data_IF_776341081809
#
_entry.id   IF_776341081809
#
_cell.length_a   1.000
_cell.length_b   1.000
_cell.length_c   1.000
_cell.angle_alpha   90.00
_cell.angle_beta   90.00
_cell.angle_gamma   90.00
#
_symmetry.space_group_name_H-M   'P 1'
#
loop_
_entity.id
_entity.type
_entity.pdbx_description
1 polymer ?
#
# COMPACT_ATOMS: atom_id res chain seq x y z
N UNK A 1 -1.73 16.67 -42.46
CA UNK A 1 -2.37 17.99 -41.86
C UNK A 1 -3.03 17.13 -40.97
N UNK A 2 -3.07 17.78 -39.63
CA UNK A 2 -3.92 17.36 -38.40
C UNK A 2 -5.55 17.91 -38.70
N UNK A 3 -6.30 17.05 -38.79
CA UNK A 3 -7.69 17.47 -38.41
C UNK A 3 -8.00 18.29 -37.57
N UNK A 4 -8.34 19.34 -37.47
CA UNK A 4 -8.58 20.08 -36.39
C UNK A 4 -10.67 19.58 -36.10
N UNK A 5 -10.68 18.78 -35.03
CA UNK A 5 -12.33 19.02 -34.75
C UNK A 5 -12.80 19.83 -33.90
N UNK A 6 -13.60 20.44 -34.24
CA UNK A 6 -14.64 21.52 -33.62
C UNK A 6 -14.85 20.59 -32.23
N UNK A 7 -14.50 21.92 -31.01
CA UNK A 7 -14.60 21.06 -29.48
C UNK A 7 -16.21 20.71 -29.49
N UNK A 8 -16.30 19.88 -28.62
CA UNK A 8 -17.67 19.50 -28.39
C UNK A 8 -18.31 20.41 -27.47
N UNK A 9 -19.88 20.43 -27.55
CA UNK A 9 -20.38 21.06 -26.59
C UNK A 9 -20.91 20.03 -25.60
N UNK A 10 -21.49 20.84 -24.92
CA UNK A 10 -22.53 19.67 -23.42
C UNK A 10 -23.75 19.39 -24.02
N UNK A 11 -24.52 20.28 -24.94
CA UNK A 11 -25.88 19.90 -25.51
C UNK A 11 -25.53 17.99 -26.55
N UNK A 12 -24.24 18.63 -27.10
CA UNK A 12 -23.99 17.57 -27.91
C UNK A 12 -23.13 16.03 -26.92
N UNK A 13 -23.11 16.34 -26.04
CA UNK A 13 -22.69 15.29 -25.47
C UNK A 13 -23.99 14.53 -24.70
N UNK A 14 -25.02 15.50 -24.27
CA UNK A 14 -26.05 15.03 -23.51
C UNK A 14 -27.00 14.41 -25.03
N UNK A 15 -27.02 14.68 -25.75
CA UNK A 15 -28.02 14.60 -26.86
C UNK A 15 -27.45 13.27 -27.69
N UNK A 16 -25.89 12.81 -27.93
CA UNK A 16 -25.99 11.34 -28.02
C UNK A 16 -26.51 10.23 -27.56
N UNK A 17 -26.97 9.56 -28.66
CA UNK A 17 -27.40 8.58 -28.58
C UNK A 17 -26.78 7.10 -29.18
N UNK A 18 -26.96 6.33 -27.88
CA UNK A 18 -26.35 4.86 -28.46
C UNK A 18 -26.67 4.19 -29.83
N UNK A 19 -25.56 3.59 -30.42
CA UNK A 19 -25.61 3.23 -31.52
C UNK A 19 -25.30 1.35 -31.05
N UNK A 20 -25.20 0.80 -32.25
CA UNK A 20 -25.15 -0.87 -32.08
C UNK A 20 -23.69 -0.80 -31.58
N UNK A 21 -23.22 0.00 -32.27
CA UNK A 21 -21.45 -0.38 -31.72
C UNK A 21 -21.14 1.09 -31.05
N UNK A 22 -19.94 0.77 -30.20
CA UNK A 22 -19.00 2.02 -29.70
C UNK A 22 -18.44 2.92 -30.40
N UNK A 23 -18.87 4.09 -30.17
CA UNK A 23 -18.48 5.11 -31.09
C UNK A 23 -18.16 6.47 -30.46
N UNK A 24 -16.82 7.11 -31.15
CA UNK A 24 -16.20 8.54 -30.20
C UNK A 24 -16.54 9.71 -30.96
N UNK A 25 -17.30 10.60 -29.69
CA UNK A 25 -16.84 11.95 -29.86
C UNK A 25 -15.63 12.95 -29.18
N UNK A 26 -15.19 13.32 -30.59
CA UNK A 26 -13.72 13.89 -30.32
C UNK A 26 -13.78 15.16 -29.74
N UNK A 27 -12.70 15.42 -28.71
CA UNK A 27 -12.96 17.11 -28.42
C UNK A 27 -11.89 17.65 -28.45
N UNK A 28 -11.19 17.35 -29.43
CA UNK A 28 -9.41 17.73 -29.81
C UNK A 28 -8.31 17.03 -28.95
N UNK A 29 -7.31 17.44 -29.23
CA UNK A 29 -6.13 17.66 -27.87
C UNK A 29 -6.17 15.63 -27.50
N UNK A 30 -6.14 15.12 -27.93
CA UNK A 30 -6.49 13.44 -27.80
C UNK A 30 -8.01 12.90 -26.49
N UNK A 31 -8.69 14.22 -26.10
CA UNK A 31 -10.07 13.76 -25.29
C UNK A 31 -10.99 13.75 -26.23
N UNK A 32 -11.96 12.49 -25.91
CA UNK A 32 -12.99 12.08 -26.52
C UNK A 32 -14.04 11.62 -25.49
N UNK A 33 -15.27 11.51 -25.60
CA UNK A 33 -16.71 11.06 -25.18
C UNK A 33 -16.48 9.46 -26.07
N UNK A 34 -16.36 8.48 -25.17
CA UNK A 34 -16.81 7.22 -25.91
C UNK A 34 -18.65 6.70 -25.67
N UNK A 35 -19.23 6.70 -26.11
CA UNK A 35 -20.66 6.22 -26.32
C UNK A 35 -21.03 4.81 -26.10
N UNK A 36 -21.23 4.02 -25.46
CA UNK A 36 -21.50 2.60 -25.74
C UNK A 36 -22.77 2.07 -25.92
N UNK A 37 -22.85 0.85 -26.81
CA UNK A 37 -24.08 0.31 -26.93
C UNK A 37 -25.42 0.66 -25.77
N UNK A 38 -24.97 -0.04 -24.68
CA UNK A 38 -25.72 0.00 -23.38
C UNK A 38 -25.98 1.64 -22.93
N UNK A 39 -25.85 2.53 -23.75
CA UNK A 39 -26.85 3.99 -23.15
C UNK A 39 -24.99 4.71 -22.49
N UNK A 40 -24.01 4.34 -21.93
CA UNK A 40 -22.74 4.58 -20.76
C UNK A 40 -22.21 5.62 -22.11
N UNK A 41 -21.73 6.48 -21.38
CA UNK A 41 -20.82 7.22 -21.69
C UNK A 41 -20.10 7.62 -21.32
N UNK A 42 -18.46 7.55 -21.78
CA UNK A 42 -16.99 7.43 -21.02
C UNK A 42 -16.07 8.43 -21.27
N UNK A 43 -15.19 9.29 -20.18
CA UNK A 43 -14.48 10.32 -20.89
C UNK A 43 -13.26 9.59 -20.92
N UNK A 44 -12.47 9.23 -22.16
CA UNK A 44 -11.09 8.84 -22.12
C UNK A 44 -10.29 10.16 -23.11
N UNK A 45 -9.10 9.59 -22.64
CA UNK A 45 -7.61 10.85 -23.30
C UNK A 45 -6.70 10.28 -23.79
N UNK A 46 -6.55 10.47 -24.85
CA UNK A 46 -5.53 9.61 -25.78
C UNK A 46 -3.98 10.39 -25.44
N UNK A 47 -2.63 9.95 -25.20
CA UNK A 47 -2.04 10.66 -25.28
C UNK A 47 -0.41 10.20 -25.42
N UNK A 48 0.94 10.98 -25.85
CA UNK A 48 2.22 10.00 -25.66
C UNK A 48 2.52 10.00 -24.63
N UNK A 49 3.25 9.01 -24.07
CA UNK A 49 3.65 9.00 -22.64
C UNK A 49 5.09 9.69 -22.64
N UNK A 50 6.01 9.79 -21.83
CA UNK A 50 7.35 10.13 -21.49
C UNK A 50 8.43 8.68 -22.38
N UNK A 51 8.03 8.10 -22.46
CA UNK A 51 8.85 6.36 -23.55
C UNK A 51 8.76 6.89 -25.05
N UNK A 52 7.58 7.53 -25.55
CA UNK A 52 7.60 7.96 -26.46
C UNK A 52 6.03 7.06 -26.75
N UNK A 53 5.66 5.73 -26.17
CA UNK A 53 4.25 5.01 -26.28
C UNK A 53 3.20 5.93 -26.71
N UNK A 54 2.05 5.16 -27.03
CA UNK A 54 0.91 5.44 -26.48
C UNK A 54 0.39 5.25 -25.19
N UNK A 55 -0.77 6.47 -24.97
CA UNK A 55 -1.32 5.95 -23.57
C UNK A 55 -2.60 6.25 -23.89
N UNK A 56 -3.57 5.68 -22.88
CA UNK A 56 -4.85 5.73 -23.02
C UNK A 56 -5.44 5.78 -21.08
N UNK A 57 -5.88 6.65 -21.09
CA UNK A 57 -6.86 6.94 -19.64
C UNK A 57 -7.77 7.04 -19.66
N UNK A 58 -9.12 7.06 -18.35
CA UNK A 58 -10.48 7.47 -18.22
C UNK A 58 -10.40 8.30 -17.42
N UNK A 59 -11.11 9.40 -17.71
CA UNK A 59 -11.65 10.56 -16.39
C UNK A 59 -12.49 10.22 -15.66
N UNK A 60 -13.54 8.49 -15.99
CA UNK A 60 -15.01 8.76 -15.80
C UNK A 60 -15.84 9.00 -16.82
N UNK A 61 -17.31 8.90 -16.02
CA UNK A 61 -17.95 8.82 -16.81
C UNK A 61 -19.36 10.15 -16.61
N UNK A 62 -19.77 10.09 -17.69
CA UNK A 62 -20.84 11.34 -18.06
C UNK A 62 -22.15 10.85 -17.71
N UNK A 63 -23.22 11.72 -16.82
CA UNK A 63 -23.04 12.78 -16.85
C UNK A 63 -22.14 13.10 -15.07
N UNK A 64 -21.73 11.99 -14.58
CA UNK A 64 -20.93 12.62 -12.89
C UNK A 64 -19.81 13.47 -13.46
N UNK A 65 -19.37 13.45 -14.57
CA UNK A 65 -17.85 13.97 -15.27
C UNK A 65 -18.27 14.98 -15.80
N UNK A 66 -18.56 15.73 -15.98
CA UNK A 66 -19.16 17.17 -17.29
C UNK A 66 -18.20 17.38 -18.07
N UNK A 67 -18.29 17.96 -19.07
CA UNK A 67 -17.56 18.20 -20.38
C UNK A 67 -16.27 19.20 -19.53
N UNK A 68 -16.70 20.33 -18.86
CA UNK A 68 -15.57 21.23 -18.27
C UNK A 68 -14.64 20.70 -17.15
N UNK A 69 -15.13 19.34 -16.45
CA UNK A 69 -14.39 18.68 -15.82
C UNK A 69 -13.36 17.98 -16.60
N UNK A 70 -13.28 17.30 -17.56
CA UNK A 70 -12.95 16.38 -18.52
C UNK A 70 -12.06 16.63 -19.41
N UNK A 71 -12.33 18.44 -19.60
CA UNK A 71 -11.22 19.21 -20.39
C UNK A 71 -10.00 19.32 -19.09
N UNK A 72 -10.67 19.94 -17.84
CA UNK A 72 -9.34 20.21 -16.95
C UNK A 72 -8.78 19.31 -16.34
N UNK A 73 -9.32 17.97 -16.32
CA UNK A 73 -8.37 16.72 -15.97
C UNK A 73 -7.47 16.28 -17.64
N UNK A 74 -7.81 16.85 -18.71
CA UNK A 74 -6.74 16.31 -19.90
C UNK A 74 -5.56 17.62 -19.51
N UNK A 75 -6.10 19.13 -18.88
CA UNK A 75 -4.85 19.90 -18.74
C UNK A 75 -3.96 19.52 -17.52
N UNK A 76 -4.57 19.19 -16.61
CA UNK A 76 -3.93 18.23 -15.14
C UNK A 76 -2.74 17.04 -15.77
N UNK A 77 -3.58 16.24 -16.81
CA UNK A 77 -2.24 15.25 -17.51
C UNK A 77 -1.55 15.97 -18.65
N UNK A 78 -1.98 16.83 -19.08
CA UNK A 78 -0.45 17.67 -19.78
C UNK A 78 0.24 17.76 -19.01
N UNK A 79 0.24 18.14 -17.93
CA UNK A 79 1.12 19.50 -17.20
C UNK A 79 1.70 18.19 -16.51
N UNK A 80 1.22 16.86 -16.17
CA UNK A 80 2.09 15.82 -15.94
C UNK A 80 3.12 15.16 -16.73
N UNK A 81 2.41 15.18 -17.82
CA UNK A 81 3.12 14.66 -18.97
C UNK A 81 4.32 15.29 -19.40
N UNK A 82 4.28 16.76 -19.38
CA UNK A 82 5.83 17.96 -19.33
C UNK A 82 6.55 17.47 -18.50
N UNK A 83 6.28 17.32 -17.39
CA UNK A 83 7.03 17.30 -16.32
C UNK A 83 7.85 15.82 -15.61
N UNK A 84 7.22 14.61 -17.63
CA UNK A 84 7.58 13.53 -17.85
C UNK A 84 7.24 12.12 -16.49
N UNK A 85 5.86 13.02 -15.92
CA UNK A 85 5.18 11.91 -15.27
C UNK A 85 4.00 11.05 -16.15
N UNK A 86 4.24 9.82 -16.13
CA UNK A 86 3.28 8.71 -16.68
C UNK A 86 2.02 8.67 -15.93
N UNK A 87 1.00 9.38 -16.59
CA UNK A 87 -0.36 9.40 -15.37
C UNK A 87 -1.01 8.33 -14.74
N UNK A 88 -0.94 7.10 -16.15
CA UNK A 88 -1.11 5.62 -15.19
C UNK A 88 -0.31 5.10 -14.38
N UNK A 89 1.31 5.33 -14.31
CA UNK A 89 2.21 4.65 -13.72
C UNK A 89 2.22 5.14 -12.51
N UNK A 90 1.97 6.51 -11.98
CA UNK A 90 1.77 7.51 -11.07
C UNK A 90 0.36 6.97 -10.15
N UNK A 91 -0.33 6.60 -10.90
CA UNK A 91 -1.75 6.90 -10.20
C UNK A 91 -1.76 5.09 -10.10
N UNK A 92 -1.18 4.12 -10.49
CA UNK A 92 -0.92 2.27 -9.96
C UNK A 92 -0.04 2.39 -9.15
N UNK A 93 1.15 3.78 -8.65
CA UNK A 93 2.20 3.61 -7.76
C UNK A 93 1.27 4.15 -6.43
N UNK A 94 -0.11 4.99 -6.57
CA UNK A 94 -0.54 5.97 -5.34
C UNK A 94 -1.53 4.36 -5.19
N UNK A 95 -2.36 3.91 -6.13
CA UNK A 95 -2.89 2.71 -5.77
C UNK A 95 -2.16 1.58 -4.68
N UNK A 96 -0.60 1.30 -5.36
CA UNK A 96 -0.12 0.40 -4.56
C UNK A 96 0.77 0.81 -3.02
N UNK A 97 0.54 1.83 -2.65
CA UNK A 97 1.34 2.44 -1.87
C UNK A 97 -0.11 2.68 -0.62
N UNK A 98 -0.94 3.14 -1.45
CA UNK A 98 -1.90 2.81 -0.53
C UNK A 98 -2.41 1.42 0.34
N UNK A 99 -2.40 0.37 -1.03
CA UNK A 99 -2.75 -0.94 -0.28
C UNK A 99 -1.55 -1.09 0.76
N UNK A 100 -0.51 -0.69 0.70
CA UNK A 100 0.88 -1.28 1.47
C UNK A 100 0.40 -0.27 2.58
N UNK A 101 0.43 0.94 2.63
CA UNK A 101 -0.38 1.76 3.92
C UNK A 101 -1.42 1.02 4.69
N UNK A 102 -1.81 0.71 4.29
CA UNK A 102 -3.56 -0.27 5.07
C UNK A 102 -2.72 -1.48 5.43
N UNK A 103 -1.56 -1.98 5.62
CA UNK A 103 -1.39 -2.77 6.25
C UNK A 103 -0.68 -2.20 7.42
N UNK A 104 -1.60 -2.66 8.84
CA UNK A 104 -0.62 -2.32 10.16
C UNK A 104 0.08 -3.12 10.66
N UNK A 105 0.62 -2.81 11.61
CA UNK A 105 1.52 -3.94 12.06
C UNK A 105 0.56 -5.45 12.96
N UNK A 106 -0.21 -5.08 13.49
CA UNK A 106 -1.55 -5.48 14.03
C UNK A 106 -1.82 -6.46 13.11
N UNK A 107 -2.09 -6.61 11.92
CA UNK A 107 -2.80 -6.95 11.10
C UNK A 107 -1.84 -8.17 10.32
N UNK A 108 -0.37 -7.92 10.03
CA UNK A 108 0.79 -8.55 9.32
C UNK A 108 1.02 -8.92 10.50
N UNK A 109 1.38 -9.24 12.38
CA UNK A 109 1.47 -9.85 13.09
C UNK A 109 0.40 -11.21 13.62
N UNK A 110 -0.90 -10.54 13.24
CA UNK A 110 -2.17 -11.64 13.04
C UNK A 110 -2.13 -12.57 12.32
N UNK A 111 -1.78 -11.93 11.19
CA UNK A 111 -1.63 -13.17 9.72
C UNK A 111 -0.26 -14.35 10.11
N UNK A 112 0.55 -13.47 10.33
CA UNK A 112 1.81 -14.40 10.78
C UNK A 112 1.66 -15.39 12.03
N UNK A 113 0.71 -14.89 13.05
CA UNK A 113 0.57 -15.85 14.32
C UNK A 113 -0.05 -16.78 13.41
N UNK A 114 -1.35 -16.19 12.77
CA UNK A 114 -2.16 -17.67 12.24
C UNK A 114 -1.57 -18.71 12.01
N UNK A 115 -0.70 -18.11 10.77
CA UNK A 115 -0.05 -19.19 9.91
C UNK A 115 0.77 -20.29 11.19
N UNK A 116 1.77 -19.40 11.98
CA UNK A 116 2.34 -20.22 13.25
C UNK A 116 1.70 -20.86 13.83
N UNK A 117 0.80 -20.12 14.46
CA UNK A 117 0.14 -21.26 15.53
C UNK A 117 -0.49 -22.39 14.73
N UNK A 118 -0.33 -23.16 13.27
CA UNK A 118 -0.87 -24.59 13.35
C UNK A 118 0.48 -25.36 13.48
N UNK A 119 1.70 -24.49 13.43
CA UNK A 119 2.65 -25.33 13.78
C UNK A 119 3.35 -25.33 15.42
N UNK A 120 2.11 -24.60 16.19
CA UNK A 120 2.64 -24.52 17.52
C UNK A 120 1.67 -24.96 18.53
N UNK A 121 2.26 -26.01 20.01
CA UNK A 121 0.88 -26.45 20.76
C UNK A 121 0.44 -25.02 21.49
N UNK A 122 -0.73 -25.20 21.74
CA UNK A 122 -2.11 -24.24 21.67
C UNK A 122 -1.99 -23.07 23.10
N UNK A 123 -1.20 -24.12 24.15
CA UNK A 123 -0.42 -22.74 25.02
C UNK A 123 0.34 -22.31 24.42
N UNK A 124 1.49 -22.23 23.71
CA UNK A 124 2.56 -21.68 23.09
C UNK A 124 1.86 -20.20 22.60
N UNK A 125 1.01 -20.55 21.26
CA UNK A 125 0.29 -19.99 20.44
C UNK A 125 -0.36 -18.83 21.13
N UNK A 126 -1.15 -18.89 22.42
CA UNK A 126 -1.76 -17.71 23.45
C UNK A 126 -0.84 -17.12 23.75
N UNK A 127 0.15 -17.57 24.39
CA UNK A 127 1.33 -17.15 24.78
C UNK A 127 2.17 -15.87 23.87
N UNK A 128 2.23 -16.17 22.69
CA UNK A 128 2.45 -15.02 21.69
C UNK A 128 2.04 -14.39 22.06
N UNK A 129 0.11 -14.89 21.58
CA UNK A 129 -0.43 -13.56 20.86
C UNK A 129 -0.47 -12.94 22.53
N UNK A 130 -0.82 -12.96 23.96
CA UNK A 130 -1.01 -12.53 24.80
C UNK A 130 0.46 -11.53 24.94
N UNK A 131 1.39 -11.45 24.82
CA UNK A 131 2.69 -10.78 24.70
C UNK A 131 3.17 -9.76 23.82
N UNK A 132 2.50 -10.00 22.79
CA UNK A 132 1.86 -9.39 21.49
C UNK A 132 1.10 -8.01 22.18
N UNK A 133 0.00 -8.57 22.12
CA UNK A 133 -1.27 -7.77 22.98
C UNK A 133 -0.79 -6.59 24.16
N UNK A 134 -0.03 -7.22 24.66
CA UNK A 134 0.29 -6.86 25.83
C UNK A 134 1.29 -5.81 25.48
N UNK A 135 2.44 -6.16 25.15
CA UNK A 135 3.58 -4.61 24.83
C UNK A 135 3.93 -4.36 23.95
N UNK A 136 3.74 -4.99 22.34
CA UNK A 136 3.88 -4.69 21.63
C UNK A 136 2.69 -3.76 20.64
N UNK A 137 1.43 -3.92 20.57
CA UNK A 137 0.19 -3.65 20.08
C UNK A 137 -0.13 -2.07 20.03
N UNK A 138 0.01 -1.75 21.47
CA UNK A 138 -0.02 -0.75 22.25
C UNK A 138 0.35 0.26 21.42
N UNK A 139 1.73 -0.02 21.06
CA UNK A 139 2.68 0.67 20.89
C UNK A 139 3.26 1.02 18.98
N UNK A 140 2.80 -0.03 18.52
CA UNK A 140 2.95 0.14 16.77
C UNK A 140 1.67 -0.54 16.03
N UNK A 141 0.79 -1.14 16.88
CA UNK A 141 -0.23 -2.26 16.30
C UNK A 141 -0.69 -1.39 15.27
N UNK A 142 -1.53 -0.01 15.53
CA UNK A 142 -2.27 0.65 14.41
C UNK A 142 -1.37 1.40 13.18
N UNK A 143 -0.18 1.42 13.41
CA UNK A 143 1.06 2.05 12.50
C UNK A 143 1.02 1.33 11.11
N UNK A 144 0.92 1.70 10.11
CA UNK A 144 1.08 1.04 8.91
C UNK A 144 2.85 0.75 9.00
N UNK A 145 2.91 -0.89 8.72
CA UNK A 145 4.25 -1.95 8.80
C UNK A 145 5.45 -1.20 8.26
N UNK A 146 5.09 -0.24 6.88
CA UNK A 146 6.12 0.40 5.91
C UNK A 146 6.66 1.42 6.63
N UNK A 147 5.96 2.18 7.48
CA UNK A 147 6.63 3.40 8.18
C UNK A 147 7.19 3.07 9.51
N UNK A 148 7.47 1.70 9.64
CA UNK A 148 8.01 1.31 11.26
C UNK A 148 9.70 1.50 10.78
N UNK A 149 10.44 1.96 11.40
CA UNK A 149 11.62 1.74 11.75
C UNK A 149 12.36 0.82 12.93
N UNK A 150 14.00 0.97 12.83
CA UNK A 150 14.30 -0.15 14.21
C UNK A 150 14.37 1.05 15.19
N UNK A 151 14.47 1.75 15.56
CA UNK A 151 14.07 3.07 16.91
C UNK A 151 12.78 2.55 17.61
N UNK A 152 11.46 2.43 16.26
CA UNK A 152 10.29 2.00 16.87
C UNK A 152 9.74 0.61 17.32
N UNK A 153 10.78 -0.42 16.86
CA UNK A 153 10.73 -1.53 17.01
C UNK A 153 11.51 -1.92 18.75
N UNK A 154 12.24 -0.39 18.61
CA UNK A 154 12.95 -0.81 19.98
C UNK A 154 12.37 -0.44 21.39
N UNK A 155 11.11 0.36 20.85
CA UNK A 155 10.00 0.72 22.44
C UNK A 155 9.72 0.24 22.97
N UNK A 156 9.01 -1.12 22.60
CA UNK A 156 8.60 -2.55 23.13
C UNK A 156 9.45 -2.91 23.92
N UNK A 157 10.87 -3.21 23.48
CA UNK A 157 11.76 -3.84 23.74
C UNK A 157 12.22 -2.92 25.31
N UNK A 158 12.58 -1.99 25.19
CA UNK A 158 12.69 -0.76 26.19
C UNK A 158 11.73 -1.22 27.54
N UNK A 159 10.82 -1.26 26.93
CA UNK A 159 9.38 -0.99 28.32
C UNK A 159 9.56 -2.10 28.53
N UNK A 160 9.87 -3.50 28.08
CA UNK A 160 9.68 -4.78 28.64
C UNK A 160 11.19 -4.68 29.47
N UNK A 161 12.41 -4.52 29.31
CA UNK A 161 13.69 -4.30 29.95
C UNK A 161 13.50 -3.59 31.16
N UNK A 162 12.89 -1.93 31.61
CA UNK A 162 12.83 -1.31 32.47
C UNK A 162 11.87 -1.90 33.20
N UNK A 163 10.96 -3.14 32.48
CA UNK A 163 10.79 -3.63 33.84
C UNK A 163 11.43 -5.11 34.17
N UNK A 164 12.05 -5.23 34.06
CA UNK A 164 13.24 -6.29 35.02
C UNK A 164 12.93 -7.72 33.73
N UNK A 165 11.95 -7.71 33.05
CA UNK A 165 11.36 -9.06 32.25
C UNK A 165 12.40 -9.40 31.04
N UNK A 166 13.81 -9.76 31.25
CA UNK A 166 14.74 -9.54 30.17
C UNK A 166 14.64 -10.78 29.15
N UNK A 167 14.07 -12.23 30.06
CA UNK A 167 13.80 -12.87 28.96
C UNK A 167 12.21 -13.08 28.12
N UNK A 168 11.38 -12.16 28.70
CA UNK A 168 10.08 -11.55 27.88
C UNK A 168 10.48 -10.68 26.87
N UNK A 169 11.55 -10.27 26.78
CA UNK A 169 12.03 -9.07 26.05
C UNK A 169 12.88 -9.91 24.61
N UNK A 170 13.53 -11.25 24.91
CA UNK A 170 14.26 -11.46 24.07
C UNK A 170 13.22 -12.64 23.37
N UNK A 171 12.14 -12.79 23.78
CA UNK A 171 11.03 -13.28 23.25
C UNK A 171 10.11 -11.97 21.90
N UNK A 172 9.64 -11.42 22.59
CA UNK A 172 9.09 -10.55 22.03
C UNK A 172 10.20 -10.13 20.87
N UNK A 173 11.73 -9.45 20.74
CA UNK A 173 12.70 -9.65 20.10
C UNK A 173 12.04 -10.49 18.82
N UNK A 174 12.56 -11.66 19.57
CA UNK A 174 12.41 -12.71 17.91
C UNK A 174 11.46 -12.84 17.43
N UNK A 175 9.87 -12.35 17.98
CA UNK A 175 8.55 -11.98 17.72
C UNK A 175 8.40 -11.05 16.17
N UNK A 176 9.27 -9.85 16.52
CA UNK A 176 9.27 -8.33 15.93
C UNK A 176 10.13 -8.89 15.04
N UNK A 177 11.71 -9.39 15.19
CA UNK A 177 12.35 -10.46 13.34
C UNK A 177 11.69 -11.02 13.12
N UNK A 178 10.89 -12.11 13.60
CA UNK A 178 10.19 -12.86 12.44
C UNK A 178 9.01 -12.54 11.83
N UNK A 179 8.12 -11.67 12.38
CA UNK A 179 7.16 -10.57 11.89
C UNK A 179 7.93 -9.50 10.43
N UNK A 180 8.79 -9.18 11.09
CA UNK A 180 9.60 -8.13 9.48
C UNK A 180 9.64 -8.79 8.52
N UNK A 181 10.37 -10.00 9.02
CA UNK A 181 10.71 -11.28 7.79
C UNK A 181 9.79 -11.32 7.11
N UNK A 182 8.46 -11.72 7.57
CA UNK A 182 7.34 -12.10 6.80
C UNK A 182 6.90 -10.82 6.21
N UNK A 183 6.87 -9.66 6.56
CA UNK A 183 6.81 -8.42 5.83
C UNK A 183 7.24 -8.15 4.93
N UNK A 184 8.81 -8.65 5.07
CA UNK A 184 9.65 -8.39 3.79
C UNK A 184 9.51 -9.58 2.67
N UNK A 185 8.99 -10.97 3.30
CA UNK A 185 8.93 -11.90 2.21
C UNK A 185 7.48 -11.38 1.50
N UNK A 186 6.31 -11.04 1.97
CA UNK A 186 5.18 -10.21 1.28
C UNK A 186 5.38 -9.01 0.58
N UNK A 187 6.68 -8.68 0.23
CA UNK A 187 6.87 -7.40 -0.23
C UNK A 187 5.71 -6.01 0.37
N UNK A 188 5.77 -6.24 1.84
CA UNK A 188 5.24 -5.31 2.36
C UNK A 188 6.40 -3.66 2.34
N UNK A 189 7.28 -4.36 2.55
CA UNK A 189 8.45 -3.59 3.11
C UNK A 189 9.78 -3.69 2.30
N UNK A 190 10.47 -2.96 1.48
CA UNK A 190 11.77 -2.77 0.80
C UNK A 190 13.02 -3.52 1.35
N UNK A 191 13.16 -2.71 3.06
CA UNK A 191 14.46 -2.95 3.95
C UNK A 191 14.04 -3.53 5.17
N UNK A 192 14.49 -4.32 5.96
CA UNK A 192 13.76 -4.84 7.22
C UNK A 192 14.31 -4.46 8.39
N UNK A 193 13.57 -3.74 8.75
CA UNK A 193 14.43 -2.71 10.09
C UNK A 193 14.49 -3.49 11.34
N UNK A 194 14.14 -5.29 11.62
CA UNK A 194 14.23 -5.58 12.53
C UNK A 194 15.84 -6.81 12.38
N UNK A 195 16.58 -6.19 11.14
CA UNK A 195 18.27 -6.95 11.59
C UNK A 195 18.79 -6.03 12.62
N UNK A 196 18.53 -4.50 12.46
CA UNK A 196 19.37 -4.40 14.16
C UNK A 196 18.81 -3.91 15.23
N UNK A 197 17.98 -5.29 15.49
CA UNK A 197 17.93 -5.87 16.68
C UNK A 197 18.55 -6.99 17.40
N UNK A 198 19.33 -7.31 16.66
CA UNK A 198 20.34 -8.69 16.97
C UNK A 198 21.11 -8.08 17.92
N UNK A 199 21.48 -8.80 19.10
CA UNK A 199 22.40 -7.88 20.34
C UNK A 199 21.32 -7.13 21.35
N UNK A 200 20.41 -6.66 20.88
CA UNK A 200 19.81 -5.35 21.26
C UNK A 200 19.08 -5.68 22.52
N UNK A 201 18.83 -7.14 23.00
CA UNK A 201 18.42 -7.72 24.28
C UNK A 201 19.54 -8.72 24.23
N UNK A 202 20.32 -9.25 25.43
CA UNK A 202 21.55 -9.64 25.46
C UNK A 202 20.81 -10.42 26.88
N UNK A 203 20.38 -12.03 26.41
CA UNK A 203 20.46 -13.10 27.77
C UNK A 203 21.28 -12.56 28.87
N UNK A 204 21.19 -12.31 29.94
CA UNK A 204 21.67 -12.34 31.68
C UNK A 204 22.40 -13.97 31.67
N UNK A 205 23.89 -13.39 32.03
CA UNK A 205 25.15 -14.73 32.13
C UNK A 205 24.41 -15.96 32.91
N UNK A 206 23.93 -16.60 32.65
CA UNK A 206 23.75 -17.87 33.42
C UNK A 206 25.23 -18.05 34.38
N UNK A 207 24.88 -17.85 35.86
CA UNK A 207 25.58 -18.76 36.09
C UNK A 207 25.29 -19.98 36.85
N UNK A 208 25.62 -20.56 36.38
CA UNK A 208 26.03 -22.38 37.00
C UNK A 208 25.93 -22.33 38.61
N UNK A 209 25.39 -22.78 39.35
CA UNK A 209 25.11 -22.88 40.85
C UNK A 209 26.36 -24.41 40.83
N UNK A 210 27.39 -24.48 41.31
CA UNK A 210 28.26 -25.51 41.59
C UNK A 210 27.40 -26.49 41.93
N UNK A 211 27.37 -27.89 41.55
CA UNK A 211 26.39 -29.30 42.23
C UNK A 211 27.51 -29.35 43.32
N UNK A 212 26.70 -29.59 44.00
CA UNK A 212 26.79 -30.03 45.55
C UNK A 212 27.73 -31.20 45.95
N UNK A 213 29.16 -31.65 46.14
CA UNK A 213 29.61 -32.43 46.49
C UNK A 213 28.71 -33.59 46.85
N UNK A 214 28.99 -35.09 46.33
CA UNK A 214 28.55 -36.25 47.05
C UNK A 214 29.11 -36.07 48.45
#
# INVERSE_FOLDING_TARGET
>A
MARTTAPLTDTACRSAKPTDRPYKLFDGDGLYLLVYPNGRKGWRFRYVKPDGREGLTSFGNYPVIGLADARQKRLETKRMLAEGIDPIASKQQAKAEAVVRGHTFERVALDWHKEMSVKWAPGHSRTVLSRLKTHVFPLLGARAIVDLDTFDLMQPLEAIKKRGTIDVALRVQNYLQSIMREAKRLRLITVNPAYDLEGFVSAPRVTHRPALPL
#
